data_IF_835297788653
#
_entry.id   IF_835297788653
#
_cell.length_a   1.000
_cell.length_b   1.000
_cell.length_c   1.000
_cell.angle_alpha   90.00
_cell.angle_beta   90.00
_cell.angle_gamma   90.00
#
_symmetry.space_group_name_H-M   'P 1'
#
loop_
_entity.id
_entity.type
_entity.pdbx_description
1 polymer ?
#
# COMPACT_ATOMS: atom_id res chain seq x y z
N UNK A 1 56.29 31.10 21.98
CA UNK A 1 56.01 30.80 22.89
C UNK A 1 54.43 31.48 23.26
N UNK A 2 53.86 31.08 21.76
CA UNK A 2 52.97 29.77 21.99
C UNK A 2 51.64 29.97 22.56
N UNK A 3 50.40 30.87 21.98
CA UNK A 3 49.24 30.35 22.46
C UNK A 3 48.23 29.95 21.21
N UNK A 4 48.07 28.75 20.41
CA UNK A 4 47.15 28.64 19.35
C UNK A 4 45.94 28.42 20.53
N UNK A 5 44.77 28.74 19.66
CA UNK A 5 43.38 28.71 19.80
C UNK A 5 42.68 28.07 19.23
N UNK A 6 42.34 26.48 19.35
CA UNK A 6 42.12 25.33 18.65
C UNK A 6 40.31 25.75 18.71
N UNK A 7 39.74 26.37 17.56
CA UNK A 7 38.71 26.64 17.38
C UNK A 7 37.73 25.17 16.76
N UNK A 8 37.28 24.61 17.73
CA UNK A 8 36.54 23.04 17.36
C UNK A 8 35.48 23.27 16.83
N UNK A 9 35.29 23.44 15.22
CA UNK A 9 33.69 23.97 15.07
C UNK A 9 33.24 22.35 15.17
N UNK A 10 32.07 21.93 15.55
CA UNK A 10 31.15 21.21 15.64
C UNK A 10 30.21 21.17 14.44
N UNK A 11 30.72 20.67 13.39
CA UNK A 11 30.06 20.41 12.37
C UNK A 11 28.28 20.11 12.91
N UNK A 12 27.35 20.24 13.04
CA UNK A 12 26.23 19.24 13.38
C UNK A 12 25.77 19.17 11.97
N UNK A 13 25.42 17.56 11.64
CA UNK A 13 25.23 17.42 10.25
C UNK A 13 23.74 17.17 10.11
N UNK A 14 22.64 17.84 9.77
CA UNK A 14 21.34 18.03 9.73
C UNK A 14 20.75 16.98 8.50
N UNK A 15 20.91 15.55 8.97
CA UNK A 15 20.03 14.67 8.45
C UNK A 15 18.46 15.24 7.46
N UNK A 16 18.22 15.94 6.92
CA UNK A 16 16.95 15.76 6.13
C UNK A 16 16.67 14.64 5.88
N UNK A 17 15.67 14.14 6.66
CA UNK A 17 15.06 12.80 6.60
C UNK A 17 13.97 13.08 5.15
N UNK A 18 14.28 12.30 3.59
CA UNK A 18 13.20 13.00 2.66
C UNK A 18 11.36 12.51 3.15
N UNK A 19 10.70 13.90 3.44
CA UNK A 19 9.21 13.39 3.04
C UNK A 19 8.81 13.07 1.54
N UNK A 20 8.58 11.81 1.80
CA UNK A 20 7.59 11.26 0.55
C UNK A 20 6.60 12.80 -0.04
N UNK A 21 6.97 13.51 -0.94
CA UNK A 21 6.19 14.37 -1.99
C UNK A 21 5.12 13.47 -2.56
N UNK A 22 4.00 12.99 -1.57
CA UNK A 22 2.57 12.92 -2.10
C UNK A 22 2.09 14.03 -3.01
N UNK A 23 1.56 13.65 -4.44
CA UNK A 23 1.57 14.85 -5.37
C UNK A 23 0.33 14.94 -6.05
N UNK A 24 -0.42 13.95 -5.81
CA UNK A 24 -1.59 13.50 -6.44
C UNK A 24 -2.88 13.46 -5.40
N UNK A 25 -4.11 12.65 -6.96
CA UNK A 25 -5.21 12.03 -5.82
C UNK A 25 -4.41 10.74 -4.71
N UNK A 26 -5.25 10.31 -3.44
CA UNK A 26 -4.82 9.25 -3.43
C UNK A 26 -6.32 8.70 -2.44
N UNK A 27 -6.69 7.42 -2.95
CA UNK A 27 -8.10 6.99 -2.42
C UNK A 27 -7.82 5.90 -1.17
N UNK A 28 -7.85 6.40 0.13
CA UNK A 28 -7.90 6.54 1.41
C UNK A 28 -9.18 5.60 2.41
N UNK A 29 -10.44 5.55 1.70
CA UNK A 29 -11.61 4.81 1.58
C UNK A 29 -12.04 4.61 0.62
N UNK A 30 -12.74 3.45 -0.11
CA UNK A 30 -11.99 2.22 0.07
C UNK A 30 -10.94 2.17 0.32
N UNK A 31 -9.85 0.92 0.24
CA UNK A 31 -8.39 1.20 0.87
C UNK A 31 -8.15 1.16 -0.75
N UNK A 32 -7.11 2.05 -1.45
CA UNK A 32 -6.74 1.67 -2.77
C UNK A 32 -5.86 0.30 -3.03
N UNK A 33 -6.17 0.11 -4.08
CA UNK A 33 -5.12 -1.30 -4.51
C UNK A 33 -3.92 -0.95 -4.61
N UNK A 34 -3.50 0.32 -5.49
CA UNK A 34 -1.89 0.23 -5.64
C UNK A 34 -1.53 1.94 -4.72
N UNK A 35 -2.40 2.47 -3.89
CA UNK A 35 -1.97 3.74 -3.22
C UNK A 35 -1.75 5.09 -4.33
N UNK A 36 -1.43 6.10 -3.07
CA UNK A 36 -1.43 7.39 -4.30
C UNK A 36 -0.22 7.22 -5.24
N UNK A 37 0.87 6.78 -5.53
CA UNK A 37 1.91 6.79 -6.48
C UNK A 37 1.93 6.06 -7.92
N UNK A 38 0.30 5.43 -8.35
CA UNK A 38 0.07 5.00 -9.24
C UNK A 38 -1.16 4.81 -9.62
N UNK A 39 -1.18 5.79 -10.65
CA UNK A 39 -2.26 6.76 -11.02
C UNK A 39 -2.62 7.11 -12.52
N UNK A 40 -1.36 7.36 -13.33
CA UNK A 40 -1.50 7.87 -14.86
C UNK A 40 -1.72 6.62 -15.76
N UNK A 41 -2.42 5.94 -15.57
CA UNK A 41 -2.41 4.39 -16.26
C UNK A 41 -3.69 3.79 -15.96
N UNK A 42 -4.82 4.32 -17.10
CA UNK A 42 -5.95 3.68 -16.78
C UNK A 42 -5.87 2.11 -17.22
N UNK A 43 -7.02 1.41 -16.16
CA UNK A 43 -8.40 1.99 -15.62
C UNK A 43 -8.01 1.82 -14.29
N UNK A 44 -6.72 1.52 -13.46
CA UNK A 44 -6.53 1.62 -12.41
C UNK A 44 -4.79 1.81 -12.08
N UNK A 45 -4.28 2.60 -12.72
CA UNK A 45 -2.85 3.17 -12.33
C UNK A 45 -1.67 2.55 -12.84
N UNK A 46 -1.88 1.34 -12.93
CA UNK A 46 -1.00 0.43 -13.81
C UNK A 46 -2.03 -0.66 -15.12
N UNK A 47 -1.18 -0.47 -16.25
CA UNK A 47 -1.79 -1.34 -17.47
C UNK A 47 -1.59 -2.28 -17.29
N UNK A 48 -2.67 -3.11 -17.34
CA UNK A 48 -3.07 -4.60 -17.05
C UNK A 48 -2.75 -5.28 -15.83
N UNK A 49 -2.73 -4.17 -14.78
CA UNK A 49 -2.75 -4.32 -13.35
C UNK A 49 -3.26 -5.34 -12.43
N UNK A 50 -3.01 -5.81 -12.00
CA UNK A 50 -3.55 -7.39 -10.97
C UNK A 50 -4.33 -6.53 -9.76
N UNK A 51 -5.20 -7.40 -9.23
CA UNK A 51 -5.84 -7.13 -8.34
C UNK A 51 -5.16 -7.30 -6.72
N UNK A 52 -5.04 -6.51 -5.64
CA UNK A 52 -4.06 -6.30 -4.38
C UNK A 52 -4.25 -7.19 -3.43
N UNK A 53 -3.84 -7.23 -2.57
CA UNK A 53 -4.24 -7.83 -1.55
C UNK A 53 -4.96 -6.90 -0.47
N UNK A 54 -5.40 -5.52 -0.58
CA UNK A 54 -6.26 -4.87 -0.06
C UNK A 54 -7.61 -5.04 -0.34
N UNK A 55 -8.27 -6.13 0.16
CA UNK A 55 -9.36 -6.67 -0.15
C UNK A 55 -10.76 -5.72 0.52
N UNK A 56 -11.61 -5.03 0.19
CA UNK A 56 -12.23 -3.99 1.23
C UNK A 56 -14.01 -4.95 0.81
N UNK A 57 -14.82 -5.17 2.06
CA UNK A 57 -15.12 -5.81 1.83
C UNK A 57 -16.72 -4.93 2.77
N UNK A 58 -18.02 -4.96 2.16
CA UNK A 58 -19.30 -4.58 2.17
C UNK A 58 -20.45 -5.51 1.66
N UNK A 59 -21.76 -4.94 2.32
CA UNK A 59 -23.03 -5.74 2.18
C UNK A 59 -23.42 -5.45 0.31
N UNK A 60 -24.33 -6.13 0.29
CA UNK A 60 -24.64 -5.32 -1.60
C UNK A 60 -25.43 -4.67 -1.59
N UNK A 61 -25.90 -3.48 -1.88
CA UNK A 61 -26.81 -2.33 -2.23
C UNK A 61 -26.04 -1.33 -0.55
N UNK A 62 -25.40 -1.26 0.10
CA UNK A 62 -24.38 -0.75 0.79
C UNK A 62 -24.13 0.54 -0.06
N UNK A 63 -24.80 1.61 1.12
CA UNK A 63 -24.23 3.15 1.27
C UNK A 63 -22.92 3.02 2.22
N UNK A 64 -21.90 3.66 1.17
CA UNK A 64 -20.65 3.50 1.65
C UNK A 64 -20.13 4.93 1.42
N UNK A 65 -19.29 5.90 2.33
CA UNK A 65 -18.38 6.63 2.00
C UNK A 65 -16.94 6.98 1.54
N UNK A 66 -16.79 6.90 0.08
CA UNK A 66 -15.61 7.39 -0.73
C UNK A 66 -14.74 8.42 -0.20
N UNK A 67 -13.94 8.41 -0.14
CA UNK A 67 -12.97 9.01 0.55
C UNK A 67 -11.48 8.92 -0.16
N UNK A 68 -11.05 10.70 -0.83
CA UNK A 68 -10.01 10.47 -1.01
C UNK A 68 -9.09 12.16 -0.89
N UNK A 69 -8.00 11.95 -0.36
CA UNK A 69 -7.09 13.33 -0.24
C UNK A 69 -6.31 13.72 -1.76
N UNK A 70 -6.38 14.92 -2.51
CA UNK A 70 -5.88 15.61 -3.23
C UNK A 70 -4.76 16.52 -3.06
N UNK A 71 -3.54 15.83 -3.05
CA UNK A 71 -2.00 16.78 -2.78
C UNK A 71 -1.81 17.67 -3.67
N UNK A 72 -2.75 17.54 -4.93
CA UNK A 72 -2.16 18.97 -5.82
C UNK A 72 -3.47 18.93 -6.91
N UNK A 73 -3.92 20.40 -6.29
CA UNK A 73 -5.54 21.15 -6.90
C UNK A 73 -4.72 20.94 -8.47
N UNK A 74 -5.92 20.53 -9.58
CA UNK A 74 -6.24 20.65 -10.59
C UNK A 74 -7.59 21.01 -10.60
N UNK A 75 -8.17 21.84 -11.72
CA UNK A 75 -9.30 22.67 -12.15
C UNK A 75 -9.72 21.02 -12.70
N UNK A 76 -10.89 20.20 -12.03
CA UNK A 76 -11.30 19.16 -12.59
C UNK A 76 -12.92 19.07 -11.63
N UNK A 77 -13.14 17.68 -12.14
CA UNK A 77 -14.00 17.27 -11.30
C UNK A 77 -13.76 15.47 -11.34
N UNK A 78 -14.56 15.10 -10.03
CA UNK A 78 -14.18 13.52 -10.20
C UNK A 78 -15.51 12.74 -10.60
N UNK A 79 -15.34 11.51 -10.89
CA UNK A 79 -16.36 10.28 -11.19
C UNK A 79 -16.01 8.89 -10.56
N UNK A 80 -16.89 8.27 -9.78
CA UNK A 80 -17.12 7.29 -9.27
C UNK A 80 -18.03 6.09 -10.39
N UNK A 81 -16.71 5.12 -10.19
CA UNK A 81 -17.42 3.63 -11.04
C UNK A 81 -17.56 2.72 -10.30
N UNK A 82 -18.46 1.92 -10.91
CA UNK A 82 -18.18 0.50 -10.19
C UNK A 82 -18.34 -0.88 -11.40
N UNK A 83 -17.65 -1.60 -11.67
CA UNK A 83 -17.19 -2.74 -12.29
C UNK A 83 -17.71 -4.14 -11.32
N UNK A 84 -18.45 -5.25 -11.52
CA UNK A 84 -18.86 -6.26 -10.71
C UNK A 84 -17.94 -7.37 -10.86
N UNK A 85 -17.22 -7.63 -11.88
CA UNK A 85 -16.00 -8.80 -12.22
C UNK A 85 -15.20 -8.41 -13.12
N UNK A 86 -14.70 -7.05 -12.49
CA UNK A 86 -13.41 -6.94 -12.78
C UNK A 86 -12.87 -5.59 -12.91
N UNK A 87 -12.16 -4.71 -14.04
CA UNK A 87 -12.05 -3.30 -14.36
C UNK A 87 -11.99 -3.23 -15.56
N UNK A 88 -12.98 -3.87 -16.69
CA UNK A 88 -12.89 -3.79 -17.80
C UNK A 88 -14.03 -3.13 -18.39
N UNK A 89 -15.00 -2.77 -17.31
CA UNK A 89 -16.17 -2.39 -17.59
C UNK A 89 -16.03 -0.57 -17.54
N UNK A 90 -14.86 -0.27 -16.99
CA UNK A 90 -14.48 1.46 -16.89
C UNK A 90 -14.19 2.08 -18.35
N UNK A 91 -15.00 2.85 -18.57
CA UNK A 91 -14.62 4.05 -19.55
C UNK A 91 -14.44 5.01 -19.87
N UNK A 92 -13.59 5.76 -20.32
CA UNK A 92 -12.64 7.30 -20.15
C UNK A 92 -13.79 8.12 -20.51
N UNK A 93 -14.25 9.26 -20.42
CA UNK A 93 -14.67 10.27 -20.84
C UNK A 93 -14.31 10.95 -22.02
N UNK A 94 -15.19 10.51 -23.18
CA UNK A 94 -14.59 11.32 -24.46
C UNK A 94 -14.31 12.52 -24.26
N UNK A 95 -15.18 13.36 -23.43
CA UNK A 95 -14.98 15.21 -23.19
C UNK A 95 -14.54 14.85 -21.83
N UNK A 96 -14.03 15.99 -21.45
CA UNK A 96 -14.21 17.17 -20.03
C UNK A 96 -15.52 17.33 -19.67
N UNK A 97 -16.76 17.48 -20.48
CA UNK A 97 -17.67 17.74 -20.26
C UNK A 97 -19.15 16.59 -20.62
N UNK A 98 -18.20 15.09 -20.67
CA UNK A 98 -18.99 14.21 -20.47
C UNK A 98 -19.33 13.16 -19.66
N UNK A 99 -20.65 13.10 -18.86
CA UNK A 99 -20.74 12.97 -17.65
C UNK A 99 -22.14 11.30 -17.78
N UNK A 100 -21.59 10.48 -16.63
CA UNK A 100 -22.10 9.50 -16.90
C UNK A 100 -22.20 8.55 -18.45
N UNK A 101 -20.26 8.21 -18.71
CA UNK A 101 -20.59 7.40 -20.42
C UNK A 101 -20.43 6.29 -20.33
N UNK A 102 -20.96 5.67 -19.44
CA UNK A 102 -21.96 4.19 -19.47
C UNK A 102 -22.35 3.66 -18.26
N UNK A 103 -22.70 2.55 -18.05
CA UNK A 103 -23.65 2.03 -16.72
C UNK A 103 -23.19 1.77 -15.64
N UNK A 104 -21.85 1.26 -15.47
CA UNK A 104 -20.60 1.50 -14.55
C UNK A 104 -20.41 2.47 -14.03
N UNK A 105 -20.93 3.88 -14.13
CA UNK A 105 -20.96 5.69 -13.52
C UNK A 105 -21.70 5.31 -12.13
N UNK A 106 -21.46 5.54 -11.16
CA UNK A 106 -22.30 5.59 -10.52
C UNK A 106 -22.80 6.76 -9.87
N UNK A 107 -21.68 7.98 -9.85
CA UNK A 107 -22.09 8.94 -9.39
C UNK A 107 -21.11 10.12 -10.37
N UNK A 108 -21.42 10.93 -10.95
CA UNK A 108 -20.36 11.45 -11.86
C UNK A 108 -20.75 13.38 -11.61
N UNK A 109 -19.74 14.18 -12.58
CA UNK A 109 -19.55 15.67 -12.25
C UNK A 109 -19.40 15.79 -10.35
N UNK A 110 -18.60 15.31 -9.48
CA UNK A 110 -18.70 15.52 -8.56
C UNK A 110 -17.40 16.87 -8.49
N UNK A 111 -18.23 18.22 -7.53
CA UNK A 111 -17.51 19.02 -8.40
C UNK A 111 -16.10 18.98 -6.81
N UNK A 112 -14.95 19.68 -7.67
CA UNK A 112 -13.91 19.80 -7.43
C UNK A 112 -13.78 21.27 -6.31
N UNK A 113 -14.11 21.46 -5.47
CA UNK A 113 -14.34 22.11 -4.34
C UNK A 113 -13.54 22.91 -3.01
N UNK A 114 -11.76 22.57 -3.11
CA UNK A 114 -10.51 22.95 -2.41
C UNK A 114 -10.35 24.29 -1.93
N UNK A 115 -10.74 24.73 -0.83
CA UNK A 115 -9.93 25.53 -0.44
C UNK A 115 -9.50 25.28 0.88
N UNK A 116 -9.87 24.47 1.81
CA UNK A 116 -9.06 24.55 3.28
C UNK A 116 -9.80 22.59 3.76
N UNK A 117 -9.60 22.06 3.26
CA UNK A 117 -9.39 20.73 3.29
C UNK A 117 -8.98 19.81 1.96
N UNK A 118 -7.55 19.25 2.07
CA UNK A 118 -6.96 18.37 0.48
C UNK A 118 -8.16 17.29 0.71
N UNK A 119 -9.18 16.55 1.72
CA UNK A 119 -9.95 15.37 2.09
C UNK A 119 -11.61 15.44 1.37
N UNK A 120 -11.72 14.73 0.73
CA UNK A 120 -13.00 14.74 -0.06
C UNK A 120 -13.77 13.46 -0.03
N UNK A 121 -15.06 14.22 0.39
CA UNK A 121 -15.97 12.83 1.14
C UNK A 121 -16.91 12.22 0.74
N UNK A 122 -17.54 11.60 -0.44
CA UNK A 122 -18.64 11.42 -0.92
C UNK A 122 -19.47 9.99 -0.75
N UNK A 123 -20.78 9.86 -0.42
CA UNK A 123 -21.83 8.37 -0.05
C UNK A 123 -22.28 8.20 -1.80
N UNK A 124 -21.93 6.86 -1.86
CA UNK A 124 -22.28 6.35 -2.94
C UNK A 124 -23.02 4.84 -2.70
N UNK A 125 -24.35 4.46 -3.08
CA UNK A 125 -24.59 3.31 -3.02
C UNK A 125 -24.17 2.08 -3.89
N UNK A 126 -23.78 1.22 -3.47
CA UNK A 126 -23.20 0.30 -4.30
C UNK A 126 -24.22 -0.94 -4.96
N UNK A 127 -23.92 -1.49 -5.85
CA UNK A 127 -25.06 -2.30 -6.64
C UNK A 127 -25.32 -3.42 -5.71
N UNK A 128 -26.46 -3.98 -5.90
CA UNK A 128 -27.22 -5.03 -5.02
C UNK A 128 -26.92 -6.33 -5.43
N UNK A 129 -26.03 -6.46 -5.75
CA UNK A 129 -25.05 -7.92 -6.31
C UNK A 129 -24.26 -8.40 -5.22
N UNK A 130 -23.85 -9.31 -5.32
CA UNK A 130 -22.78 -10.45 -4.43
C UNK A 130 -21.30 -10.29 -5.70
N UNK A 131 -20.39 -10.00 -5.36
CA UNK A 131 -18.97 -10.21 -6.04
C UNK A 131 -17.61 -10.78 -5.14
N UNK A 132 -17.04 -11.01 -5.99
CA UNK A 132 -15.50 -11.54 -5.17
C UNK A 132 -14.66 -10.88 -6.08
N UNK A 133 -14.76 -10.39 -7.24
CA UNK A 133 -13.76 -9.30 -8.02
C UNK A 133 -14.29 -8.46 -8.17
N UNK A 134 -14.97 -8.11 -7.99
CA UNK A 134 -15.24 -6.28 -8.19
C UNK A 134 -14.37 -5.19 -7.83
N UNK A 135 -14.74 -4.35 -8.54
CA UNK A 135 -13.77 -2.81 -8.05
C UNK A 135 -14.43 -1.78 -8.28
N UNK A 136 -14.26 -0.85 -7.41
CA UNK A 136 -14.39 0.54 -7.07
C UNK A 136 -13.42 1.55 -7.98
N UNK A 137 -13.78 2.52 -9.12
CA UNK A 137 -13.14 3.63 -9.50
C UNK A 137 -13.49 4.65 -8.82
N UNK A 138 -12.34 5.69 -8.61
CA UNK A 138 -12.45 7.39 -8.79
C UNK A 138 -11.46 7.45 -9.86
N UNK A 139 -11.64 8.14 -10.67
CA UNK A 139 -10.78 9.18 -11.49
C UNK A 139 -11.45 10.89 -10.99
N UNK A 140 -10.22 11.59 -11.49
CA UNK A 140 -10.34 12.84 -11.85
C UNK A 140 -10.15 12.93 -13.19
N UNK A 141 -10.52 13.86 -13.32
CA UNK A 141 -10.53 15.11 -14.66
C UNK A 141 -10.69 15.96 -14.94
N UNK A 142 -9.20 16.12 -15.23
CA UNK A 142 -8.29 17.41 -15.10
C UNK A 142 -8.64 18.70 -16.46
N UNK A 143 -8.80 19.88 -16.00
CA UNK A 143 -9.15 20.63 -17.37
C UNK A 143 -8.04 21.58 -17.81
N UNK A 144 -7.02 21.42 -17.00
CA UNK A 144 -5.95 22.44 -17.26
C UNK A 144 -5.34 22.09 -18.45
N UNK A 145 -4.80 21.00 -18.47
CA UNK A 145 -4.05 20.29 -19.96
C UNK A 145 -4.83 20.51 -21.21
N UNK A 146 -4.85 21.34 -21.85
CA UNK A 146 -5.13 21.33 -23.04
C UNK A 146 -4.15 20.65 -24.40
N UNK A 147 -4.74 20.55 -25.77
CA UNK A 147 -5.99 19.73 -25.53
C UNK A 147 -6.58 18.59 -24.70
N UNK A 148 -7.16 18.66 -24.66
CA UNK A 148 -7.93 17.32 -23.60
C UNK A 148 -8.04 16.19 -24.45
N UNK A 149 -7.33 14.99 -24.39
CA UNK A 149 -6.97 13.54 -25.22
C UNK A 149 -7.24 12.89 -24.54
N UNK A 150 -7.73 11.68 -25.10
CA UNK A 150 -7.90 9.86 -24.17
C UNK A 150 -7.36 8.92 -25.53
N UNK A 151 -6.79 8.28 -25.13
CA UNK A 151 -5.77 8.08 -24.10
C UNK A 151 -4.95 9.64 -24.00
N UNK A 152 -4.85 9.63 -23.05
CA UNK A 152 -3.76 10.45 -22.21
C UNK A 152 -3.27 10.99 -20.97
N UNK A 153 -3.03 11.96 -20.13
CA UNK A 153 -2.53 12.90 -19.02
C UNK A 153 -3.41 13.93 -18.18
N UNK A 154 -4.38 13.51 -18.91
CA UNK A 154 -5.62 14.07 -18.70
C UNK A 154 -6.59 13.32 -17.68
N UNK A 155 -6.62 12.53 -16.95
CA UNK A 155 -7.20 11.56 -16.01
C UNK A 155 -6.32 10.78 -15.23
N UNK A 156 -6.52 11.09 -13.79
CA UNK A 156 -5.86 10.30 -12.85
C UNK A 156 -6.82 9.21 -12.17
N UNK A 157 -6.27 7.96 -11.87
CA UNK A 157 -6.89 6.60 -11.99
C UNK A 157 -6.35 6.44 -10.17
N UNK A 158 -7.63 5.97 -9.34
CA UNK A 158 -7.70 4.95 -8.40
C UNK A 158 -8.38 4.00 -8.23
N UNK A 159 -7.99 2.92 -8.16
CA UNK A 159 -9.14 1.65 -7.69
C UNK A 159 -8.98 0.70 -6.44
N UNK A 160 -10.15 0.17 -5.67
CA UNK A 160 -10.22 -0.19 -4.59
C UNK A 160 -11.32 -1.78 -5.51
N UNK A 161 -10.06 -2.68 -4.57
CA UNK A 161 -10.87 -3.91 -4.79
C UNK A 161 -11.86 -4.46 -3.72
N UNK A 162 -13.17 -5.08 -4.50
CA UNK A 162 -14.12 -4.68 -3.39
C UNK A 162 -14.52 -6.31 -3.90
N UNK A 163 -15.08 -6.85 -2.22
CA UNK A 163 -16.06 -8.46 -2.27
C UNK A 163 -17.43 -7.67 -1.50
N UNK A 164 -18.35 -7.62 -2.41
CA UNK A 164 -19.78 -7.99 -2.11
C UNK A 164 -20.43 -9.45 -1.33
N UNK A 165 -20.17 -9.27 -0.22
CA UNK A 165 -20.98 -10.46 0.36
C UNK A 165 -21.91 -10.38 1.27
N UNK A 166 -23.30 -10.91 1.58
CA UNK A 166 -24.53 -10.64 2.26
C UNK A 166 -23.70 -11.63 4.02
N UNK A 167 -23.97 -11.18 4.84
CA UNK A 167 -23.27 -11.30 5.84
C UNK A 167 -21.71 -10.49 6.79
N UNK A 168 -21.35 -9.65 5.22
CA UNK A 168 -19.93 -8.90 5.78
C UNK A 168 -19.28 -10.17 5.38
N UNK A 169 -17.72 -8.95 6.01
CA UNK A 169 -16.64 -9.64 5.52
C UNK A 169 -16.36 -11.05 6.34
N UNK A 170 -15.46 -11.90 5.80
CA UNK A 170 -15.30 -13.46 6.29
C UNK A 170 -14.96 -13.17 7.89
N UNK A 171 -15.37 -13.52 8.40
CA UNK A 171 -14.83 -13.99 10.19
C UNK A 171 -13.99 -14.32 10.26
N UNK A 172 -12.76 -13.59 10.65
CA UNK A 172 -11.44 -13.99 11.05
C UNK A 172 -11.50 -14.52 11.94
N UNK A 173 -11.84 -16.24 12.01
CA UNK A 173 -12.38 -16.98 12.94
C UNK A 173 -10.91 -16.61 14.76
N UNK A 174 -11.84 -16.44 15.19
CA UNK A 174 -10.91 -16.21 16.72
C UNK A 174 -11.07 -17.49 17.31
N UNK A 175 -9.99 -18.38 17.39
CA UNK A 175 -9.88 -20.23 17.74
C UNK A 175 -10.76 -20.33 18.82
N UNK A 176 -10.59 -21.48 19.06
CA UNK A 176 -11.54 -22.57 19.88
C UNK A 176 -11.79 -21.63 21.03
N UNK A 177 -13.46 -22.12 21.52
CA UNK A 177 -13.96 -21.92 22.64
C UNK A 177 -13.22 -22.51 23.76
N UNK A 178 -12.35 -22.15 24.05
CA UNK A 178 -12.17 -22.73 25.48
C UNK A 178 -12.90 -21.97 26.92
N UNK A 179 -14.12 -22.82 26.42
CA UNK A 179 -15.16 -22.53 27.54
C UNK A 179 -14.97 -23.06 29.11
N UNK A 180 -14.91 -21.95 29.35
CA UNK A 180 -14.73 -22.24 31.13
C UNK A 180 -16.36 -22.66 31.91
N UNK A 181 -15.57 -23.44 32.63
CA UNK A 181 -16.69 -23.65 34.09
C UNK A 181 -17.16 -25.14 33.94
N UNK A 182 -16.88 -26.18 34.99
CA UNK A 182 -17.28 -26.33 36.38
C UNK A 182 -16.49 -26.60 37.89
N UNK A 183 -15.95 -26.06 38.38
CA UNK A 183 -15.24 -26.33 39.38
C UNK A 183 -15.75 -27.03 40.44
N UNK A 184 -16.01 -28.22 41.30
CA UNK A 184 -16.28 -28.94 42.26
C UNK A 184 -17.37 -30.41 42.21
N UNK A 185 -16.16 -31.59 41.81
CA UNK A 185 -16.92 -32.60 43.22
C UNK A 185 -15.52 -33.36 43.72
N UNK A 186 -16.06 -33.21 44.86
CA UNK A 186 -14.82 -34.13 45.59
C UNK A 186 -14.82 -35.29 45.45
N UNK A 187 -14.55 -36.85 45.67
CA UNK A 187 -14.37 -37.94 45.66
C UNK A 187 -12.86 -39.21 45.79
N UNK A 188 -12.87 -39.13 47.05
CA UNK A 188 -11.82 -39.94 47.93
C UNK A 188 -11.39 -41.45 47.35
N UNK A 189 -10.47 -42.15 47.68
CA UNK A 189 -10.15 -43.12 47.91
C UNK A 189 -10.00 -43.91 46.80
N UNK A 190 -9.18 -45.45 46.70
CA UNK A 190 -8.38 -46.39 47.19
C UNK A 190 -7.36 -46.97 46.46
N UNK A 191 -6.27 -47.09 46.06
CA UNK A 191 -5.02 -47.94 47.08
C UNK A 191 -4.72 -49.43 45.89
N UNK A 192 -3.32 -49.19 46.25
CA UNK A 192 -2.45 -50.59 45.44
C UNK A 192 -2.27 -51.15 44.13
N UNK A 193 -0.98 -51.27 43.65
CA UNK A 193 -0.92 -52.05 42.77
C UNK A 193 0.34 -52.43 41.99
N UNK A 194 2.06 -52.16 43.25
CA UNK A 194 3.46 -52.64 42.51
C UNK A 194 2.97 -54.27 42.64
N UNK A 195 3.71 -55.10 41.28
CA UNK A 195 5.43 -55.05 41.16
C UNK A 195 5.71 -55.13 40.45
N UNK A 196 7.53 -56.14 40.10
CA UNK A 196 7.76 -56.01 38.56
C UNK A 196 8.08 -57.09 38.29
N UNK A 197 9.24 -56.91 37.12
CA UNK A 197 10.66 -57.02 36.55
C UNK A 197 10.45 -58.03 35.09
N UNK A 198 11.40 -57.99 34.39
CA UNK A 198 12.74 -58.52 33.49
C UNK A 198 13.10 -58.23 32.54
N UNK A 199 14.24 -57.60 31.96
CA UNK A 199 14.44 -57.25 30.41
C UNK A 199 15.53 -58.37 30.04
N UNK A 200 16.21 -58.70 29.33
CA UNK A 200 16.54 -57.57 28.23
C UNK A 200 17.14 -58.71 27.00
N UNK A 201 17.38 -57.75 25.65
CA UNK A 201 18.13 -58.36 24.62
C UNK A 201 18.84 -56.85 23.54
N UNK A 202 20.30 -57.13 23.78
CA UNK A 202 21.27 -55.96 23.09
C UNK A 202 21.27 -56.83 21.76
N UNK A 203 21.83 -55.70 20.97
CA UNK A 203 22.51 -55.88 19.94
C UNK A 203 22.72 -54.81 18.89
N UNK A 204 23.67 -54.09 18.06
CA UNK A 204 24.48 -52.73 18.20
C UNK A 204 24.86 -52.35 16.97
N UNK A 205 25.40 -51.08 17.11
CA UNK A 205 26.34 -50.41 15.96
C UNK A 205 25.47 -49.78 14.56
N UNK A 206 25.63 -48.57 13.97
CA UNK A 206 27.08 -47.54 14.18
C UNK A 206 26.40 -46.20 13.60
N UNK A 207 26.87 -45.14 13.49
CA UNK A 207 26.52 -44.41 12.16
C UNK A 207 26.35 -42.58 12.67
N UNK A 208 27.34 -41.80 13.27
CA UNK A 208 28.25 -40.82 12.63
C UNK A 208 27.52 -40.13 11.58
N UNK A 209 27.25 -38.65 12.24
CA UNK A 209 27.85 -37.79 11.70
C UNK A 209 27.18 -36.89 10.50
N UNK A 210 26.02 -36.05 11.18
CA UNK A 210 25.89 -34.39 9.45
C UNK A 210 25.57 -33.63 10.43
N UNK A 211 25.29 -32.30 11.23
CA UNK A 211 26.28 -31.94 10.66
C UNK A 211 25.48 -30.18 10.55
N UNK A 212 25.25 -30.06 11.13
CA UNK A 212 24.50 -28.32 11.06
C UNK A 212 25.32 -27.41 10.33
N UNK A 213 25.25 -26.78 9.00
CA UNK A 213 25.87 -26.31 7.75
C UNK A 213 25.05 -24.78 8.28
N UNK A 214 25.97 -23.63 8.92
CA UNK A 214 25.17 -22.50 8.80
C UNK A 214 25.66 -21.68 7.70
N UNK A 215 24.67 -21.37 6.81
CA UNK A 215 24.87 -20.27 5.90
C UNK A 215 25.32 -18.58 5.78
N UNK A 216 26.60 -18.88 5.53
CA UNK A 216 26.90 -17.55 5.66
C UNK A 216 26.76 -16.38 4.34
N UNK A 217 25.83 -15.97 4.56
CA UNK A 217 25.22 -14.53 3.59
C UNK A 217 26.80 -13.86 3.08
N UNK A 218 26.22 -13.98 2.55
CA UNK A 218 27.38 -12.44 1.35
C UNK A 218 27.04 -11.20 1.22
N UNK A 219 28.07 -10.50 1.99
CA UNK A 219 28.07 -9.05 1.82
C UNK A 219 28.54 -8.47 0.23
N UNK A 220 27.83 -8.20 -0.63
CA UNK A 220 28.03 -7.78 -1.80
C UNK A 220 28.58 -5.93 -1.82
N UNK A 221 29.82 -6.19 -2.26
CA UNK A 221 29.79 -4.81 -2.15
C UNK A 221 29.76 -3.80 -3.63
N UNK A 222 29.13 -2.56 -3.22
CA UNK A 222 28.65 -1.47 -3.85
C UNK A 222 29.14 -0.42 -3.09
N UNK A 223 30.19 -0.16 -2.79
CA UNK A 223 31.19 1.15 -1.80
C UNK A 223 32.33 1.72 -2.82
N UNK A 224 32.04 1.84 -4.59
CA UNK A 224 33.46 2.11 -4.89
C UNK A 224 32.81 3.05 -6.25
N UNK A 225 31.57 3.04 -6.79
CA UNK A 225 31.08 4.07 -7.74
C UNK A 225 31.00 5.62 -6.90
N UNK A 226 31.22 6.31 -5.86
CA UNK A 226 30.81 7.41 -5.09
C UNK A 226 32.13 8.27 -4.74
N UNK A 227 33.28 7.30 -5.37
CA UNK A 227 34.85 8.07 -4.71
C UNK A 227 35.10 9.00 -5.93
N UNK A 228 34.61 8.31 -7.42
CA UNK A 228 35.42 9.39 -8.42
C UNK A 228 34.27 10.22 -8.97
N UNK A 229 33.39 10.31 -8.78
CA UNK A 229 32.95 11.87 -8.93
C UNK A 229 33.48 12.97 -8.41
N UNK A 230 33.65 12.97 -7.02
CA UNK A 230 34.13 13.98 -5.74
C UNK A 230 35.16 14.90 -6.48
N UNK A 231 36.16 13.99 -7.34
CA UNK A 231 37.25 14.97 -7.63
C UNK A 231 37.29 15.36 -9.18
N UNK A 232 35.75 15.42 -9.73
CA UNK A 232 35.79 16.15 -10.97
C UNK A 232 35.54 17.49 -10.26
N UNK A 233 34.25 17.21 -9.45
CA UNK A 233 34.16 18.95 -9.09
C UNK A 233 35.03 19.73 -8.53
N UNK A 234 36.03 18.92 -7.60
CA UNK A 234 37.42 19.81 -6.88
C UNK A 234 38.43 20.55 -8.12
N UNK A 235 38.22 19.45 -8.92
CA UNK A 235 39.25 19.91 -10.45
C UNK A 235 38.78 21.07 -10.79
N UNK A 236 37.59 21.56 -10.69
CA UNK A 236 37.02 22.89 -11.71
C UNK A 236 37.01 24.12 -10.83
N UNK A 237 36.45 23.75 -9.13
CA UNK A 237 36.81 24.90 -8.38
C UNK A 237 38.01 25.32 -8.21
N UNK A 238 39.24 25.03 -8.69
CA UNK A 238 40.67 25.93 -8.37
C UNK A 238 41.58 26.07 -10.06
N UNK A 239 40.48 26.42 -10.78
CA UNK A 239 40.86 26.89 -12.59
C UNK A 239 40.20 28.25 -12.25
N UNK A 240 39.12 28.97 -11.45
CA UNK A 240 38.02 30.06 -11.94
C UNK A 240 38.71 31.10 -11.06
N UNK A 241 40.04 30.97 -10.15
CA UNK A 241 40.32 32.31 -9.53
C UNK A 241 41.30 32.66 -10.21
N UNK A 242 41.69 33.51 -11.37
CA UNK A 242 42.63 34.61 -12.25
C UNK A 242 41.68 35.52 -12.81
N UNK A 243 41.62 36.39 -11.95
CA UNK A 243 40.90 37.96 -12.47
C UNK A 243 42.04 39.06 -13.44
N UNK A 244 42.12 39.47 -13.67
CA UNK A 244 42.96 40.77 -15.08
C UNK A 244 43.07 41.92 -14.09
N UNK A 245 43.59 42.62 -14.32
CA UNK A 245 44.30 43.90 -13.95
C UNK A 245 44.64 44.01 -12.25
#
# INVERSE_FOLDING_TARGET
MTRGFCWLVFFVLVFSLPTGARAHLDMTSPVSRYGPNVLKTGPCGVAGGERSANINYFEPGQTIEVEWDEYTDHPSHYRISFDEDGDDDFVDPATMQEYYSNDAVLLDNIKDEPPTDPLYRVSVTLPDVECDNCTLQVIQVMYDKRPYVVPGNDIYYQCADLVLTRGGAPDAGTGADAGTGTDADAGTDTDAGAVPDAGPRAGPDTGTGSGCRASRGNTGSLGLVLWLLSLIVIRRLARGAEFPV
#
